data_IF_449031662078
#
_entry.id   IF_449031662078
#
_cell.length_a   1.000
_cell.length_b   1.000
_cell.length_c   1.000
_cell.angle_alpha   90.00
_cell.angle_beta   90.00
_cell.angle_gamma   90.00
#
_symmetry.space_group_name_H-M   'P 1'
#
loop_
_entity.id
_entity.type
_entity.pdbx_description
1 polymer ?
#
# COMPACT_ATOMS: atom_id res chain seq x y z
N UNK A 1 11.92 -40.47 -33.13
CA UNK A 1 11.88 -39.61 -31.46
C UNK A 1 10.72 -38.49 -31.66
N UNK A 2 9.41 -38.70 -30.89
CA UNK A 2 9.34 -39.13 -29.62
C UNK A 2 8.35 -40.02 -29.16
N UNK A 3 8.70 -40.56 -28.42
CA UNK A 3 7.64 -41.77 -27.59
C UNK A 3 7.15 -41.24 -26.22
N UNK A 4 5.86 -41.47 -25.95
CA UNK A 4 5.31 -41.35 -24.49
C UNK A 4 4.82 -40.26 -23.59
N UNK A 5 3.70 -40.85 -23.33
CA UNK A 5 2.86 -40.49 -22.26
C UNK A 5 2.34 -39.04 -21.99
N UNK A 6 1.01 -38.92 -21.65
CA UNK A 6 0.07 -39.96 -20.98
C UNK A 6 -1.04 -39.74 -21.47
N UNK A 7 -2.47 -39.87 -21.29
CA UNK A 7 -3.56 -40.13 -21.10
C UNK A 7 -3.68 -40.07 -19.66
N UNK A 8 -4.46 -38.61 -19.14
CA UNK A 8 -4.97 -38.22 -17.68
C UNK A 8 -6.43 -38.65 -18.19
N UNK A 9 -7.25 -39.28 -18.11
CA UNK A 9 -8.50 -39.46 -18.07
C UNK A 9 -8.56 -38.91 -16.78
N UNK A 10 -9.19 -37.82 -16.56
CA UNK A 10 -9.96 -37.95 -14.98
C UNK A 10 -11.21 -38.03 -15.34
N UNK A 11 -11.76 -39.43 -14.14
CA UNK A 11 -12.96 -40.23 -14.01
C UNK A 11 -13.85 -38.92 -13.88
N UNK A 12 -15.23 -39.50 -13.98
CA UNK A 12 -16.73 -38.80 -13.24
C UNK A 12 -17.18 -37.62 -13.32
N UNK A 13 -18.04 -37.28 -13.66
CA UNK A 13 -19.17 -37.27 -13.42
C UNK A 13 -20.52 -36.90 -13.95
N UNK A 14 -21.31 -37.96 -14.91
CA UNK A 14 -22.74 -38.05 -15.37
C UNK A 14 -22.85 -37.57 -17.24
N UNK A 15 -23.05 -38.88 -18.00
CA UNK A 15 -23.05 -38.87 -19.22
C UNK A 15 -24.65 -39.01 -19.54
N UNK A 16 -25.25 -38.15 -20.39
CA UNK A 16 -26.42 -38.82 -21.13
C UNK A 16 -26.77 -37.41 -21.58
N UNK A 17 -26.61 -37.00 -22.85
CA UNK A 17 -26.64 -38.03 -24.43
C UNK A 17 -26.06 -37.17 -25.88
N UNK A 18 -25.61 -37.10 -26.69
CA UNK A 18 -24.87 -36.97 -27.70
C UNK A 18 -23.59 -36.98 -27.89
N UNK A 19 -22.97 -38.01 -27.76
CA UNK A 19 -21.46 -38.45 -28.24
C UNK A 19 -21.91 -38.71 -29.60
N UNK A 20 -21.97 -38.10 -30.79
CA UNK A 20 -21.28 -38.22 -32.34
C UNK A 20 -19.82 -37.90 -31.99
N UNK A 21 -19.52 -39.47 -32.48
CA UNK A 21 -17.70 -39.37 -32.69
C UNK A 21 -17.71 -38.31 -33.85
N UNK A 22 -17.50 -36.85 -33.59
CA UNK A 22 -16.93 -36.38 -34.82
C UNK A 22 -15.69 -36.92 -35.06
N UNK A 23 -15.72 -37.56 -35.82
CA UNK A 23 -14.00 -37.79 -36.83
C UNK A 23 -13.21 -36.93 -36.64
N UNK A 24 -12.09 -37.59 -36.61
CA UNK A 24 -10.60 -36.61 -36.41
C UNK A 24 -10.98 -35.82 -37.51
N UNK A 25 -11.21 -35.99 -38.91
CA UNK A 25 -11.28 -35.00 -40.18
C UNK A 25 -12.64 -34.03 -40.19
N UNK A 26 -13.38 -34.34 -38.52
CA UNK A 26 -13.74 -32.84 -38.62
C UNK A 26 -13.43 -31.89 -37.56
N UNK A 27 -12.28 -32.89 -36.60
CA UNK A 27 -12.16 -32.03 -35.81
C UNK A 27 -10.85 -31.17 -36.43
N UNK A 28 -10.21 -31.83 -37.16
CA UNK A 28 -8.79 -31.24 -38.05
C UNK A 28 -9.69 -29.81 -39.18
N UNK A 29 -10.92 -29.80 -39.96
CA UNK A 29 -11.43 -28.88 -40.70
C UNK A 29 -12.34 -27.44 -39.40
N UNK A 30 -12.75 -28.11 -38.09
CA UNK A 30 -12.89 -27.41 -37.58
C UNK A 30 -12.02 -26.30 -36.98
N UNK A 31 -10.87 -26.96 -36.72
CA UNK A 31 -9.58 -26.10 -36.41
C UNK A 31 -8.72 -25.67 -36.99
N UNK A 32 -8.80 -25.95 -38.58
CA UNK A 32 -8.66 -25.45 -39.51
C UNK A 32 -8.88 -24.32 -40.14
N UNK A 33 -10.55 -24.37 -40.28
CA UNK A 33 -12.00 -23.77 -40.26
C UNK A 33 -11.65 -22.51 -39.14
N UNK A 34 -11.43 -22.94 -37.94
CA UNK A 34 -10.90 -21.74 -36.85
C UNK A 34 -9.18 -21.06 -36.92
N UNK A 35 -8.49 -21.63 -37.34
CA UNK A 35 -7.35 -21.32 -37.75
C UNK A 35 -7.02 -20.20 -38.58
N UNK A 36 -8.31 -20.85 -40.08
CA UNK A 36 -8.23 -19.69 -41.14
C UNK A 36 -9.03 -19.14 -40.92
N UNK A 37 -9.93 -18.46 -40.47
CA UNK A 37 -10.47 -17.36 -39.61
C UNK A 37 -9.53 -16.42 -38.99
N UNK A 38 -8.80 -16.94 -38.25
CA UNK A 38 -8.13 -16.44 -37.14
C UNK A 38 -6.96 -15.67 -37.79
N UNK A 39 -6.19 -16.73 -39.49
CA UNK A 39 -5.23 -16.23 -39.95
C UNK A 39 -5.54 -14.78 -41.24
N UNK A 40 -6.85 -14.51 -40.89
CA UNK A 40 -7.71 -13.37 -41.29
C UNK A 40 -6.58 -12.16 -40.74
N UNK A 41 -6.26 -11.12 -41.66
CA UNK A 41 -5.63 -10.04 -40.70
C UNK A 41 -6.59 -9.03 -39.83
N UNK A 42 -7.85 -9.12 -40.43
CA UNK A 42 -8.80 -8.71 -39.86
C UNK A 42 -9.48 -9.00 -38.55
N UNK A 43 -9.45 -10.89 -38.06
CA UNK A 43 -9.58 -11.16 -36.59
C UNK A 43 -8.41 -10.97 -36.10
N UNK A 44 -6.97 -11.19 -36.30
CA UNK A 44 -6.26 -10.73 -35.22
C UNK A 44 -5.81 -9.34 -34.95
N UNK A 45 -6.72 -8.61 -36.22
CA UNK A 45 -7.35 -6.99 -35.40
C UNK A 45 -8.56 -7.28 -34.24
N UNK A 46 -9.68 -7.83 -34.66
CA UNK A 46 -10.45 -7.90 -33.76
C UNK A 46 -10.19 -8.36 -32.21
N UNK A 47 -9.31 -9.76 -32.39
CA UNK A 47 -8.71 -10.43 -31.39
C UNK A 47 -8.03 -9.74 -30.06
N UNK A 48 -7.11 -8.64 -30.91
CA UNK A 48 -6.46 -7.98 -30.22
C UNK A 48 -6.98 -6.31 -29.58
N UNK A 49 -7.67 -6.18 -30.56
CA UNK A 49 -8.56 -5.24 -29.69
C UNK A 49 -9.87 -6.11 -28.87
N UNK A 50 -9.88 -6.76 -28.91
CA UNK A 50 -10.80 -6.99 -27.55
C UNK A 50 -9.53 -7.89 -26.67
N UNK A 51 -8.94 -8.02 -26.44
CA UNK A 51 -7.95 -8.23 -25.73
C UNK A 51 -7.53 -6.62 -24.93
N UNK A 52 -7.09 -5.59 -25.85
CA UNK A 52 -6.82 -4.22 -25.08
C UNK A 52 -8.29 -3.83 -24.50
N UNK A 53 -9.47 -4.05 -24.99
CA UNK A 53 -10.98 -3.64 -24.28
C UNK A 53 -10.55 -4.35 -22.63
N UNK A 54 -9.87 -5.97 -22.39
CA UNK A 54 -10.11 -6.44 -21.05
C UNK A 54 -8.95 -5.84 -20.38
N UNK A 55 -7.70 -5.54 -20.91
CA UNK A 55 -6.81 -4.93 -20.04
C UNK A 55 -7.18 -4.02 -19.78
N UNK A 56 -7.79 -2.84 -20.24
CA UNK A 56 -8.51 -1.90 -19.38
C UNK A 56 -9.86 -1.87 -18.81
N UNK A 57 -10.41 -3.18 -18.56
CA UNK A 57 -11.19 -3.51 -17.77
C UNK A 57 -10.77 -4.01 -16.17
N UNK A 58 -10.02 -4.96 -16.15
CA UNK A 58 -9.21 -5.79 -15.32
C UNK A 58 -8.61 -4.48 -13.90
N UNK A 59 -8.42 -3.33 -14.37
CA UNK A 59 -8.19 -2.37 -13.44
C UNK A 59 -9.29 -1.65 -12.50
N UNK A 60 -10.16 -2.76 -12.10
CA UNK A 60 -11.05 -1.92 -10.99
C UNK A 60 -10.23 -2.00 -9.60
N UNK A 61 -9.48 -0.81 -9.48
CA UNK A 61 -9.22 -0.44 -8.17
C UNK A 61 -8.52 -1.20 -7.15
N UNK A 62 -7.34 -0.66 -6.62
CA UNK A 62 -6.46 -1.05 -5.54
C UNK A 62 -6.68 -1.33 -4.33
N UNK A 63 -5.90 -1.74 -3.66
CA UNK A 63 -5.93 -1.80 -1.71
C UNK A 63 -6.13 0.02 -1.75
N UNK A 64 -7.18 0.12 -0.52
CA UNK A 64 -8.04 0.92 -0.35
C UNK A 64 -6.92 2.08 0.16
N UNK A 65 -5.84 2.32 -0.61
CA UNK A 65 -4.79 3.35 -0.38
C UNK A 65 -4.47 4.54 -1.18
N UNK A 66 -4.92 5.65 -0.55
CA UNK A 66 -4.92 7.14 -1.68
C UNK A 66 -3.56 7.80 -1.01
N UNK A 67 -3.28 8.17 -2.37
CA UNK A 67 -1.33 9.23 -1.98
C UNK A 67 -1.88 11.04 -2.06
N UNK A 68 -1.80 11.14 -0.89
CA UNK A 68 -1.92 12.35 -0.38
C UNK A 68 -0.63 13.02 -0.09
N UNK A 69 -0.32 14.05 -0.45
CA UNK A 69 0.59 15.60 0.02
C UNK A 69 0.45 15.93 1.25
N UNK A 70 1.36 15.37 2.27
CA UNK A 70 1.65 15.56 3.73
C UNK A 70 2.87 16.48 4.11
N UNK A 71 2.01 17.36 4.86
CA UNK A 71 3.39 18.34 5.34
C UNK A 71 4.13 17.85 6.90
N UNK A 72 5.78 18.12 6.57
CA UNK A 72 6.22 17.58 7.77
C UNK A 72 7.78 18.67 8.56
N UNK A 73 7.36 18.61 9.56
CA UNK A 73 8.42 19.56 9.96
C UNK A 73 9.96 18.91 9.67
N UNK A 74 11.25 19.45 8.85
CA UNK A 74 12.41 18.79 8.95
C UNK A 74 13.38 20.09 9.55
N UNK A 75 14.33 19.31 10.60
CA UNK A 75 15.31 20.13 11.39
C UNK A 75 16.44 20.74 10.77
N UNK A 76 16.93 21.67 10.22
CA UNK A 76 18.19 21.90 9.15
C UNK A 76 19.07 22.79 9.89
N UNK A 77 20.09 22.66 9.72
CA UNK A 77 21.22 23.48 10.81
C UNK A 77 21.86 24.55 10.08
N UNK A 78 21.03 25.49 10.38
CA UNK A 78 21.71 26.73 9.53
C UNK A 78 23.04 27.49 9.84
N UNK A 79 23.60 28.07 9.05
CA UNK A 79 24.91 29.07 9.84
C UNK A 79 24.57 30.42 9.74
N UNK A 80 24.57 31.04 10.97
CA UNK A 80 24.46 32.34 10.98
C UNK A 80 26.11 33.19 11.44
N UNK A 81 26.25 34.58 11.52
CA UNK A 81 27.32 35.26 11.75
C UNK A 81 26.47 35.95 13.22
N UNK A 82 27.23 35.79 14.24
CA UNK A 82 27.20 35.95 15.59
C UNK A 82 28.43 36.99 15.92
N UNK A 83 27.97 38.09 16.58
CA UNK A 83 28.91 38.59 17.28
C UNK A 83 29.39 38.23 18.55
N UNK A 84 30.97 37.85 18.64
CA UNK A 84 31.52 37.03 20.39
C UNK A 84 32.22 38.29 20.99
N UNK A 85 32.39 38.48 21.90
CA UNK A 85 33.27 39.13 22.80
C UNK A 85 34.72 38.47 23.15
N UNK A 86 35.61 38.29 22.23
CA UNK A 86 37.21 38.11 22.66
C UNK A 86 38.13 38.75 22.85
N UNK A 87 38.60 38.35 24.25
CA UNK A 87 39.70 38.92 24.83
C UNK A 87 41.08 39.20 24.00
N UNK A 88 41.74 40.24 23.68
CA UNK A 88 42.79 40.25 23.08
C UNK A 88 43.27 41.05 24.20
N UNK A 89 45.15 41.01 23.69
CA UNK A 89 46.11 41.99 24.81
C UNK A 89 46.34 42.83 23.79
N UNK A 90 46.46 44.18 24.01
CA UNK A 90 46.91 45.35 23.56
C UNK A 90 47.90 45.91 24.15
N UNK A 91 49.23 46.72 23.86
CA UNK A 91 50.28 47.15 24.78
C UNK A 91 49.42 48.21 25.23
N UNK A 92 49.82 48.57 26.87
CA UNK A 92 49.72 49.70 27.14
C UNK A 92 50.73 50.37 28.64
N UNK A 93 51.00 51.17 28.90
CA UNK A 93 52.00 51.58 29.87
C UNK A 93 51.45 51.71 31.36
N UNK A 94 50.56 51.01 31.65
CA UNK A 94 50.22 50.08 33.16
C UNK A 94 50.85 49.47 33.00
N UNK A 95 51.48 49.13 34.76
CA UNK A 95 52.23 47.18 34.93
C UNK A 95 51.14 46.23 35.35
N UNK A 96 51.11 45.44 34.85
CA UNK A 96 51.90 44.97 33.54
C UNK A 96 51.96 45.49 32.11
N UNK A 97 52.53 45.45 31.16
CA UNK A 97 52.23 46.80 30.24
C UNK A 97 51.70 45.90 28.81
N UNK A 98 50.70 45.01 29.00
CA UNK A 98 49.77 44.42 28.25
C UNK A 98 48.34 44.38 29.03
N UNK A 99 47.17 45.30 28.52
CA UNK A 99 46.05 45.58 28.86
C UNK A 99 45.13 44.44 28.19
N UNK A 100 44.02 43.79 28.53
CA UNK A 100 43.05 43.41 27.95
C UNK A 100 42.48 44.16 27.48
N UNK A 101 42.03 44.09 26.20
CA UNK A 101 41.11 45.35 25.82
C UNK A 101 39.80 43.75 24.97
N UNK A 102 38.41 44.05 24.93
CA UNK A 102 37.74 43.12 24.94
C UNK A 102 37.26 43.59 23.42
N UNK A 103 37.54 42.76 22.47
CA UNK A 103 37.07 42.86 20.80
C UNK A 103 35.94 42.05 20.07
N UNK A 104 34.96 42.79 19.44
CA UNK A 104 33.70 42.05 18.93
C UNK A 104 34.10 41.44 17.75
N UNK A 105 34.32 40.01 17.80
CA UNK A 105 34.70 39.51 16.58
C UNK A 105 33.42 38.50 15.94
N UNK A 106 32.99 38.68 14.82
CA UNK A 106 32.06 37.85 14.40
C UNK A 106 32.57 36.53 14.02
N UNK A 107 31.79 35.41 14.71
CA UNK A 107 32.18 34.24 14.54
C UNK A 107 30.67 33.35 14.05
N UNK A 108 30.59 32.20 13.37
CA UNK A 108 29.75 31.87 12.05
C UNK A 108 29.65 30.77 13.60
N UNK A 109 28.03 31.03 13.83
CA UNK A 109 26.91 29.72 14.33
C UNK A 109 26.41 29.07 13.96
N UNK A 110 25.70 28.02 14.57
CA UNK A 110 24.88 27.09 13.88
C UNK A 110 23.60 27.21 14.38
N UNK A 111 22.61 27.63 14.00
CA UNK A 111 21.27 27.37 14.71
C UNK A 111 20.50 26.16 13.78
N UNK A 112 20.02 25.46 14.56
CA UNK A 112 18.24 24.43 14.21
C UNK A 112 17.13 25.20 13.80
N UNK A 113 16.71 25.17 12.70
CA UNK A 113 15.63 26.36 12.11
C UNK A 113 14.99 24.74 11.52
N UNK A 114 13.52 24.84 11.89
CA UNK A 114 12.19 24.01 11.51
C UNK A 114 11.99 24.59 9.95
N UNK A 115 12.34 23.90 9.18
CA UNK A 115 11.79 24.02 7.65
C UNK A 115 10.15 23.01 7.47
N UNK A 116 9.08 23.65 7.08
CA UNK A 116 8.10 22.44 6.66
C UNK A 116 8.33 22.33 4.88
N UNK A 117 8.45 20.82 5.21
CA UNK A 117 8.65 20.35 3.77
C UNK A 117 6.84 19.19 3.17
N UNK A 118 6.61 19.27 1.84
CA UNK A 118 5.81 18.28 1.53
C UNK A 118 6.11 17.01 0.85
N UNK A 119 5.94 15.71 1.35
CA UNK A 119 6.15 14.81 0.68
C UNK A 119 4.87 14.30 0.48
N UNK A 120 5.08 12.76 -0.85
CA UNK A 120 3.49 12.39 -0.81
C UNK A 120 4.22 10.96 -0.64
N UNK A 121 2.92 10.82 0.46
CA UNK A 121 2.55 9.41 0.72
C UNK A 121 1.32 8.44 1.10
N UNK A 122 1.55 7.84 0.52
CA UNK A 122 0.13 6.23 1.08
C UNK A 122 -0.24 6.19 2.07
N UNK A 123 -1.80 6.55 2.25
CA UNK A 123 -2.40 6.86 3.48
C UNK A 123 -3.72 5.75 3.56
N UNK A 124 -4.85 5.32 4.00
CA UNK A 124 -5.67 4.54 3.94
C UNK A 124 -6.74 6.08 3.57
N UNK A 125 -7.72 5.57 2.44
CA UNK A 125 -8.49 6.01 1.82
C UNK A 125 -10.12 6.49 3.43
N UNK A 126 -10.71 7.52 3.68
CA UNK A 126 -11.61 8.11 4.10
C UNK A 126 -12.27 7.20 4.53
N UNK A 127 -12.53 6.40 5.68
CA UNK A 127 -13.60 5.43 6.44
C UNK A 127 -12.77 3.70 6.40
N UNK A 128 -10.93 4.10 5.60
CA UNK A 128 -10.11 3.07 6.23
C UNK A 128 -9.23 3.18 7.70
N UNK A 129 -9.27 2.24 7.92
CA UNK A 129 -7.64 2.55 8.79
C UNK A 129 -6.75 1.43 8.65
N UNK A 130 -5.19 2.04 8.90
CA UNK A 130 -4.30 1.29 9.11
C UNK A 130 -4.24 -0.13 9.92
N UNK A 131 -4.14 -1.26 9.07
CA UNK A 131 -4.14 -2.27 10.42
C UNK A 131 -2.51 -3.53 9.67
N UNK A 132 -1.68 -3.35 10.64
CA UNK A 132 -0.13 -3.27 10.09
C UNK A 132 0.46 -2.80 8.79
N UNK A 133 -0.06 -3.50 7.92
CA UNK A 133 0.19 -3.35 6.20
C UNK A 133 -0.72 -3.08 5.40
N UNK A 134 -2.02 -3.31 5.99
CA UNK A 134 -3.54 -2.93 4.93
C UNK A 134 -4.38 -2.05 4.99
N UNK A 135 -4.81 -1.56 4.38
CA UNK A 135 -6.49 -0.60 5.02
C UNK A 135 -7.50 -1.44 5.04
N UNK A 136 -8.23 -1.30 6.49
CA UNK A 136 -9.47 -2.15 6.74
C UNK A 136 -10.05 -1.32 6.92
N UNK A 137 -11.19 -1.51 6.68
CA UNK A 137 -12.86 -0.35 6.93
C UNK A 137 -13.14 -0.25 8.75
N UNK A 138 -13.31 0.85 8.58
CA UNK A 138 -13.46 1.26 10.17
C UNK A 138 -15.01 1.38 10.99
N UNK A 139 -15.44 0.15 11.28
CA UNK A 139 -17.01 -0.46 11.76
C UNK A 139 -17.58 -0.24 12.60
N UNK A 140 -18.51 0.41 12.59
CA UNK A 140 -19.16 -0.03 14.60
C UNK A 140 -18.85 -0.74 15.52
N UNK A 141 -19.58 -0.49 16.70
CA UNK A 141 -19.50 -1.54 17.60
C UNK A 141 -20.26 -3.06 16.90
N UNK A 142 -19.56 -4.28 17.63
CA UNK A 142 -20.12 -5.68 17.04
C UNK A 142 -19.97 -5.67 15.65
N UNK A 143 -19.22 -5.05 14.74
CA UNK A 143 -19.20 -5.43 13.11
C UNK A 143 -17.90 -5.11 12.92
N UNK A 144 -17.31 -5.94 12.17
CA UNK A 144 -16.39 -6.50 11.13
C UNK A 144 -16.27 -6.82 9.86
N UNK A 145 -15.08 -7.34 9.12
CA UNK A 145 -15.16 -7.82 7.68
C UNK A 145 -15.11 -6.67 6.64
N UNK A 146 -15.36 -7.18 5.58
CA UNK A 146 -15.58 -6.05 4.47
C UNK A 146 -16.70 -5.46 4.41
N UNK A 147 -16.71 -4.21 4.75
CA UNK A 147 -18.28 -3.21 4.46
C UNK A 147 -19.06 -3.13 5.76
N UNK A 148 -18.29 -3.86 6.50
CA UNK A 148 -18.79 -3.99 8.02
C UNK A 148 -20.16 -4.83 8.05
N UNK A 149 -20.31 -5.89 7.39
CA UNK A 149 -21.50 -6.76 7.14
C UNK A 149 -21.17 -7.82 7.79
N UNK A 150 -20.17 -7.98 8.76
CA UNK A 150 -19.94 -9.60 9.54
C UNK A 150 -20.00 -8.81 11.22
N UNK A 151 -21.12 -9.59 12.10
CA UNK A 151 -20.85 -9.60 13.33
C UNK A 151 -19.32 -9.91 13.72
N UNK A 152 -19.47 -9.37 15.32
CA UNK A 152 -17.89 -9.86 15.99
C UNK A 152 -18.01 -11.31 16.00
N UNK A 153 -16.63 -11.83 16.24
CA UNK A 153 -16.78 -13.32 16.78
C UNK A 153 -16.77 -13.45 17.99
N UNK A 154 -17.28 -14.32 18.98
CA UNK A 154 -17.07 -14.62 20.40
C UNK A 154 -15.95 -14.52 20.78
N UNK A 155 -16.32 -13.77 22.25
CA UNK A 155 -14.97 -13.40 23.16
C UNK A 155 -14.31 -11.95 22.24
N UNK A 156 -14.94 -11.34 21.63
CA UNK A 156 -14.36 -9.93 21.09
C UNK A 156 -15.81 -8.81 20.86
N UNK A 157 -15.29 -7.70 21.12
CA UNK A 157 -16.33 -6.41 21.34
C UNK A 157 -15.61 -5.47 20.77
N UNK A 158 -16.68 -3.97 20.88
CA UNK A 158 -16.30 -3.13 20.52
C UNK A 158 -16.01 -2.59 18.69
N UNK A 159 -15.47 -1.60 18.07
CA UNK A 159 -15.26 -0.84 16.88
C UNK A 159 -14.32 -2.08 16.44
N UNK A 160 -15.13 -2.78 14.87
CA UNK A 160 -14.13 -3.83 14.22
C UNK A 160 -13.29 -5.01 15.47
N UNK A 161 -14.19 -5.25 16.44
CA UNK A 161 -13.99 -6.36 17.67
C UNK A 161 -12.83 -6.08 17.84
N UNK A 162 -11.87 -4.93 18.21
CA UNK A 162 -10.61 -4.72 18.18
C UNK A 162 -10.26 -5.16 20.16
N UNK A 163 -11.32 -5.30 20.64
CA UNK A 163 -11.49 -5.40 22.44
C UNK A 163 -12.17 -6.76 22.63
N UNK A 164 -10.91 -7.53 23.33
CA UNK A 164 -11.44 -8.81 23.67
C UNK A 164 -12.42 -8.78 24.99
N UNK A 165 -13.01 -9.70 25.48
CA UNK A 165 -14.10 -9.84 26.34
C UNK A 165 -12.85 -9.78 27.87
N UNK A 166 -13.26 -9.64 29.30
CA UNK A 166 -12.02 -9.44 29.88
C UNK A 166 -12.74 -10.74 30.92
N UNK A 167 -14.02 -10.85 31.00
CA UNK A 167 -14.36 -12.05 32.07
C UNK A 167 -15.68 -12.81 31.43
N UNK A 168 -15.51 -13.91 31.19
CA UNK A 168 -17.23 -14.94 30.80
C UNK A 168 -17.49 -16.24 31.49
N UNK A 169 -17.92 -16.37 32.48
CA UNK A 169 -18.87 -17.44 32.61
C UNK A 169 -19.11 -17.92 31.85
N UNK A 170 -18.56 -19.10 30.76
CA UNK A 170 -18.97 -18.80 29.27
C UNK A 170 -18.97 -18.54 27.62
N UNK A 171 -18.17 -17.92 27.57
CA UNK A 171 -17.07 -16.84 26.68
C UNK A 171 -18.32 -16.13 26.18
N UNK A 172 -20.03 -15.85 26.51
CA UNK A 172 -20.05 -15.04 26.00
C UNK A 172 -20.58 -13.84 26.19
N UNK A 173 -20.47 -12.38 25.72
CA UNK A 173 -20.29 -10.91 26.03
C UNK A 173 -20.91 -9.90 25.01
N UNK A 174 -21.56 -9.00 25.21
CA UNK A 174 -22.20 -8.06 24.16
C UNK A 174 -21.04 -7.70 23.24
N UNK A 175 -21.58 -8.02 21.86
CA UNK A 175 -20.73 -7.56 20.59
C UNK A 175 -20.48 -5.83 20.73
N UNK A 176 -21.46 -5.45 21.04
CA UNK A 176 -21.69 -3.85 21.40
C UNK A 176 -21.18 -2.99 22.56
N UNK A 177 -21.01 -3.93 24.02
CA UNK A 177 -20.82 -3.14 25.21
C UNK A 177 -19.63 -4.01 26.01
N UNK A 178 -19.41 -5.28 25.18
CA UNK A 178 -18.99 -5.94 25.79
C UNK A 178 -18.77 -6.35 27.30
N UNK A 179 -20.17 -6.53 27.98
CA UNK A 179 -20.75 -6.77 29.30
C UNK A 179 -21.32 -7.83 29.11
#
# INVERSE_FOLDING_TARGET
>A
FHVVLAVFCTENQDESTLVRCMDSVTMWVLLDNVLRTIKSRAWCVVIACMVIIVMEAAALNGDNVCMVKQKYNITKRVKYRAPMSVRTYEWCFSMPPRCSKWNTEMRDLTRLETEERTAEVAVCCPGYKMRDVSCVPICPNGKTGPGCSEDCPDNKWGPNCIHECKRCKNGFCSPITGE
#
